data_IF_774816682788
#
_entry.id   IF_774816682788
#
_cell.length_a   1.000
_cell.length_b   1.000
_cell.length_c   1.000
_cell.angle_alpha   90.00
_cell.angle_beta   90.00
_cell.angle_gamma   90.00
#
_symmetry.space_group_name_H-M   'P 1'
#
loop_
_entity.id
_entity.type
_entity.pdbx_description
1 polymer ?
#
# COMPACT_ATOMS: atom_id res chain seq x y z
N UNK A 1 -3.36 -14.65 -10.99
CA UNK A 1 -2.73 -15.18 -11.40
C UNK A 1 -2.39 -15.83 -13.18
N UNK A 2 -3.30 -15.63 -13.96
CA UNK A 2 -3.51 -15.48 -14.74
C UNK A 2 -2.32 -14.89 -16.33
N UNK A 3 -1.72 -13.33 -15.11
CA UNK A 3 -0.96 -12.23 -16.11
C UNK A 3 0.66 -13.56 -15.68
N UNK A 4 0.73 -14.06 -14.30
CA UNK A 4 2.25 -14.86 -14.32
C UNK A 4 1.84 -15.69 -15.34
N UNK A 5 1.27 -16.48 -15.87
CA UNK A 5 1.07 -17.47 -16.77
C UNK A 5 1.32 -17.03 -18.15
N UNK A 6 0.88 -16.05 -18.16
CA UNK A 6 0.52 -15.55 -19.75
C UNK A 6 1.74 -14.90 -20.07
N UNK A 7 2.55 -14.23 -18.77
CA UNK A 7 3.54 -13.26 -19.27
C UNK A 7 4.25 -13.02 -18.31
N UNK A 8 5.26 -14.37 -17.67
CA UNK A 8 6.18 -14.78 -16.69
C UNK A 8 7.20 -13.68 -16.67
N UNK A 9 8.01 -13.25 -17.92
CA UNK A 9 8.92 -12.06 -17.74
C UNK A 9 8.52 -10.81 -16.99
N UNK A 10 7.54 -10.16 -16.36
CA UNK A 10 6.17 -9.49 -16.11
C UNK A 10 6.18 -9.86 -14.74
N UNK A 11 6.39 -10.56 -13.93
CA UNK A 11 6.08 -10.81 -12.75
C UNK A 11 6.54 -10.69 -12.01
N UNK A 12 7.34 -9.28 -11.31
CA UNK A 12 7.31 -8.19 -10.97
C UNK A 12 5.76 -7.37 -10.82
N UNK A 13 5.89 -6.56 -11.60
CA UNK A 13 4.64 -5.58 -11.72
C UNK A 13 3.19 -6.68 -11.73
N UNK A 14 3.58 -7.76 -11.98
CA UNK A 14 2.08 -8.74 -11.84
C UNK A 14 1.70 -9.25 -10.37
N UNK A 15 2.87 -9.17 -8.96
CA UNK A 15 2.81 -9.55 -8.26
C UNK A 15 2.48 -8.02 -7.62
N UNK A 16 2.89 -7.43 -8.10
CA UNK A 16 2.31 -5.68 -7.32
C UNK A 16 1.37 -5.37 -7.60
N UNK A 17 0.55 -5.41 -8.19
CA UNK A 17 -0.27 -5.18 -8.90
C UNK A 17 -1.51 -5.74 -8.26
N UNK A 18 -1.30 -7.40 -8.35
CA UNK A 18 -2.13 -8.73 -7.17
C UNK A 18 -2.09 -7.79 -5.85
N UNK A 19 -0.96 -7.67 -5.23
CA UNK A 19 -1.33 -7.18 -3.80
C UNK A 19 -1.62 -6.15 -3.14
N UNK A 20 -1.67 -4.96 -4.67
CA UNK A 20 -2.37 -3.76 -3.88
C UNK A 20 -3.98 -4.07 -4.10
N UNK A 21 -4.10 -4.63 -5.56
CA UNK A 21 -5.64 -5.16 -5.60
C UNK A 21 -6.42 -6.26 -4.67
N UNK A 22 -5.90 -7.32 -3.67
CA UNK A 22 -6.06 -7.61 -2.82
C UNK A 22 -6.31 -6.57 -1.72
N UNK A 23 -5.28 -5.87 -1.14
CA UNK A 23 -5.71 -4.50 -0.37
C UNK A 23 -6.69 -3.81 -0.60
N UNK A 24 -7.01 -3.36 -2.22
CA UNK A 24 -8.10 -2.30 -2.06
C UNK A 24 -9.11 -3.00 -1.56
N UNK A 25 -9.56 -4.18 -2.30
CA UNK A 25 -10.43 -4.76 -2.33
C UNK A 25 -11.45 -5.14 -0.92
N UNK A 26 -9.98 -5.78 0.10
CA UNK A 26 -10.46 -5.72 1.42
C UNK A 26 -10.71 -4.42 2.09
N UNK A 27 -9.73 -3.79 2.00
CA UNK A 27 -10.67 -2.19 2.69
C UNK A 27 -11.76 -1.36 2.21
N UNK A 28 -11.33 -1.37 1.08
CA UNK A 28 -12.40 -0.43 0.22
C UNK A 28 -13.73 -0.86 -0.53
N UNK A 29 -13.63 -2.81 -1.01
CA UNK A 29 -14.63 -3.20 -1.27
C UNK A 29 -14.64 -3.57 -2.75
N UNK A 30 -13.64 -2.88 -3.60
CA UNK A 30 -13.50 -2.92 -5.15
C UNK A 30 -12.00 -2.66 -5.45
N UNK A 31 -12.19 -3.59 -6.97
CA UNK A 31 -10.42 -3.79 -7.20
C UNK A 31 -9.90 -2.97 -7.40
N UNK A 32 -8.50 -2.89 -7.71
CA UNK A 32 -7.53 -1.25 -8.06
C UNK A 32 -8.14 -0.92 -9.58
N UNK A 33 -8.36 -2.75 -10.39
CA UNK A 33 -9.12 -2.14 -11.95
C UNK A 33 -9.74 -1.47 -11.59
N UNK A 34 -10.69 -1.46 -11.20
CA UNK A 34 -12.39 -0.56 -11.44
C UNK A 34 -11.59 1.37 -11.58
N UNK A 35 -10.60 1.60 -11.14
CA UNK A 35 -10.00 2.79 -10.88
C UNK A 35 -9.22 2.97 -11.96
N UNK A 36 -8.91 2.30 -12.67
CA UNK A 36 -7.97 2.28 -14.15
C UNK A 36 -6.57 1.85 -13.51
N UNK A 37 -6.21 0.56 -14.32
CA UNK A 37 -5.05 -0.22 -13.50
C UNK A 37 -3.64 0.65 -14.02
N UNK A 38 -3.25 1.25 -14.51
CA UNK A 38 -1.60 1.65 -14.42
C UNK A 38 -1.71 2.85 -13.84
N UNK A 39 -2.62 4.19 -13.86
CA UNK A 39 -2.13 5.04 -13.23
C UNK A 39 -2.23 5.37 -11.83
N UNK A 40 -3.44 4.77 -10.96
CA UNK A 40 -3.20 4.49 -9.75
C UNK A 40 -1.86 3.67 -9.03
N UNK A 41 -1.62 2.71 -9.95
CA UNK A 41 -0.80 1.84 -9.10
C UNK A 41 0.75 2.54 -9.23
N UNK A 42 0.61 2.90 -10.76
CA UNK A 42 2.28 3.66 -10.88
C UNK A 42 2.37 4.81 -9.63
N UNK A 43 1.51 6.08 -9.26
CA UNK A 43 1.53 6.61 -8.51
C UNK A 43 1.41 6.42 -7.16
N UNK A 44 0.93 4.99 -6.54
CA UNK A 44 1.24 4.35 -5.25
C UNK A 44 2.15 4.25 -4.93
N UNK A 45 3.38 3.43 -5.93
CA UNK A 45 4.96 2.87 -5.82
C UNK A 45 5.81 4.17 -6.04
N UNK A 46 5.16 5.10 -6.81
CA UNK A 46 6.35 6.23 -6.43
C UNK A 46 6.09 7.54 -4.90
N UNK A 47 4.79 6.97 -4.77
CA UNK A 47 4.63 7.54 -3.38
C UNK A 47 4.85 6.74 -2.12
N UNK A 48 5.52 5.58 -2.72
CA UNK A 48 6.04 4.63 -1.44
C UNK A 48 7.70 5.02 -1.52
N UNK A 49 8.20 4.98 -3.04
CA UNK A 49 9.75 5.48 -2.52
C UNK A 49 9.83 6.21 -2.18
N UNK A 50 9.18 7.47 -2.36
CA UNK A 50 9.42 8.68 -1.02
C UNK A 50 8.98 8.65 0.09
N UNK A 51 7.88 7.84 0.22
CA UNK A 51 8.30 7.38 1.84
C UNK A 51 8.65 6.38 2.56
N UNK A 52 9.46 5.62 1.60
CA UNK A 52 10.73 5.05 2.43
C UNK A 52 12.56 5.72 2.24
N UNK A 53 12.18 6.29 1.56
CA UNK A 53 13.43 7.83 1.41
C UNK A 53 13.04 8.37 2.62
N UNK A 54 11.71 8.99 3.10
CA UNK A 54 11.65 9.73 4.47
C UNK A 54 11.84 8.79 5.43
N UNK A 55 11.39 7.30 5.57
CA UNK A 55 11.78 6.43 6.81
C UNK A 55 13.31 5.92 6.79
N UNK A 56 13.93 6.10 5.68
CA UNK A 56 15.40 5.69 5.79
C UNK A 56 16.16 6.53 7.07
N UNK A 57 16.89 5.80 7.88
CA UNK A 57 17.50 6.38 8.93
C UNK A 57 18.64 7.28 8.37
N UNK A 58 19.00 7.15 7.04
CA UNK A 58 19.87 7.61 6.45
C UNK A 58 19.70 8.95 5.67
N UNK A 59 18.33 9.18 5.76
CA UNK A 59 17.87 9.73 4.47
C UNK A 59 17.61 11.33 5.51
N UNK A 60 17.64 11.15 6.25
CA UNK A 60 17.92 12.70 7.59
C UNK A 60 18.53 12.70 8.79
N UNK A 61 19.07 13.18 9.15
CA UNK A 61 19.66 13.82 10.56
C UNK A 61 18.16 13.00 11.68
N UNK A 62 18.96 12.38 12.75
CA UNK A 62 18.01 11.19 13.70
C UNK A 62 17.12 12.15 14.47
N UNK A 63 16.07 12.88 13.85
CA UNK A 63 15.11 13.82 14.40
C UNK A 63 14.52 13.35 15.52
N UNK A 64 14.01 12.12 15.95
CA UNK A 64 13.59 11.48 17.11
C UNK A 64 14.53 11.28 18.18
N UNK A 65 15.82 11.44 18.12
CA UNK A 65 16.76 11.59 18.91
C UNK A 65 17.41 13.13 19.12
N UNK A 66 17.35 13.75 18.37
CA UNK A 66 17.60 15.19 17.95
C UNK A 66 16.53 16.42 18.19
N UNK A 67 15.61 16.28 18.97
CA UNK A 67 14.40 17.24 18.79
C UNK A 67 14.93 18.69 18.38
N UNK A 68 15.64 19.10 18.70
CA UNK A 68 16.30 20.93 17.99
C UNK A 68 16.66 20.53 16.96
N UNK A 69 16.83 19.78 16.20
CA UNK A 69 16.62 19.70 14.82
C UNK A 69 15.40 20.14 14.06
N UNK A 70 14.52 20.19 14.66
CA UNK A 70 13.23 20.17 14.74
C UNK A 70 13.01 21.73 14.14
N UNK A 71 13.92 22.71 14.50
CA UNK A 71 13.62 23.82 14.73
C UNK A 71 14.39 24.62 13.55
N UNK A 72 15.48 23.98 12.76
CA UNK A 72 15.88 24.39 11.43
C UNK A 72 15.32 25.06 10.26
N UNK A 73 15.47 26.25 9.73
CA UNK A 73 14.44 26.62 8.76
C UNK A 73 14.86 25.78 7.67
N UNK A 74 13.29 25.14 6.91
CA UNK A 74 13.18 24.37 6.25
C UNK A 74 13.73 25.05 4.85
N UNK A 75 14.58 26.22 4.58
CA UNK A 75 15.57 26.81 3.30
C UNK A 75 16.92 25.95 3.53
N UNK A 76 17.19 25.45 5.28
CA UNK A 76 18.53 25.09 5.26
C UNK A 76 18.94 23.11 5.06
N UNK A 77 17.41 23.11 5.02
CA UNK A 77 17.29 21.36 5.33
C UNK A 77 16.47 20.69 4.20
N UNK A 78 16.89 19.46 3.32
CA UNK A 78 16.59 18.96 2.43
C UNK A 78 15.27 17.90 2.89
N UNK A 79 15.31 17.43 4.49
CA UNK A 79 14.52 16.40 4.81
C UNK A 79 13.16 17.09 5.13
N UNK A 80 12.71 18.47 5.18
CA UNK A 80 11.39 19.51 5.40
C UNK A 80 10.90 19.52 4.28
N UNK A 81 11.56 19.26 3.56
CA UNK A 81 10.78 19.40 1.39
C UNK A 81 10.57 18.10 1.00
N UNK A 82 11.47 16.83 1.32
CA UNK A 82 10.86 15.56 1.44
C UNK A 82 9.94 15.02 2.06
N UNK A 83 9.79 15.57 3.65
CA UNK A 83 8.51 15.07 4.24
C UNK A 83 7.05 15.83 3.19
N UNK A 84 7.01 17.64 3.03
CA UNK A 84 5.98 17.75 2.36
C UNK A 84 5.43 17.20 1.06
N UNK A 85 6.54 16.96 0.34
CA UNK A 85 6.29 16.07 -1.11
C UNK A 85 5.87 14.96 -0.70
N UNK A 86 6.32 14.20 0.54
CA UNK A 86 5.84 12.45 0.53
C UNK A 86 4.44 12.85 0.87
N UNK A 87 3.56 13.72 1.93
CA UNK A 87 2.50 14.08 2.33
C UNK A 87 1.52 14.26 1.25
N UNK A 88 2.32 15.51 0.53
CA UNK A 88 1.53 15.37 -0.69
C UNK A 88 0.95 14.31 -2.40
N UNK A 89 2.34 13.38 -2.14
CA UNK A 89 2.04 12.44 -2.90
C UNK A 89 1.13 11.35 -2.27
N UNK A 90 1.41 11.17 -1.03
CA UNK A 90 0.09 9.91 0.03
C UNK A 90 -0.98 10.71 -0.53
N UNK A 91 -1.54 11.75 0.06
CA UNK A 91 -2.62 12.63 0.13
C UNK A 91 -3.41 11.87 -1.11
N UNK A 92 -3.00 12.61 -2.33
CA UNK A 92 -3.88 12.25 -3.45
C UNK A 92 -3.91 11.02 -4.08
N UNK A 93 -3.21 9.54 -3.92
CA UNK A 93 -3.25 8.57 -3.66
C UNK A 93 -4.34 8.09 -3.04
N UNK A 94 -4.99 8.36 -1.92
CA UNK A 94 -5.93 7.58 -0.80
C UNK A 94 -6.73 8.35 -0.96
N UNK A 95 -6.78 9.90 -1.17
CA UNK A 95 -8.19 10.48 -1.49
C UNK A 95 -9.14 10.11 -2.09
N UNK A 96 -8.60 9.44 -3.94
CA UNK A 96 -9.91 9.19 -4.47
C UNK A 96 -10.24 7.79 -4.23
N UNK A 97 -9.69 6.70 -3.59
CA UNK A 97 -10.07 5.16 -3.02
C UNK A 97 -11.12 5.82 -2.00
N UNK A 98 -10.62 6.22 -0.59
CA UNK A 98 -11.53 7.11 -0.36
C UNK A 98 -12.98 7.78 -0.51
N UNK A 99 -12.41 8.94 -1.37
CA UNK A 99 -14.13 9.29 -1.69
C UNK A 99 -14.97 8.59 -2.04
N UNK A 100 -14.35 7.57 -3.44
CA UNK A 100 -15.08 6.14 -4.00
C UNK A 100 -16.10 6.05 -2.94
N UNK A 101 -15.08 5.17 -2.23
CA UNK A 101 -16.01 4.77 -0.93
C UNK A 101 -16.63 5.09 0.61
N UNK A 102 -16.78 6.90 0.81
CA UNK A 102 -17.63 7.34 1.38
C UNK A 102 -18.52 7.75 0.12
N UNK A 103 -18.71 7.79 -0.95
CA UNK A 103 -19.87 7.66 -1.63
C UNK A 103 -21.08 6.94 -1.92
N UNK A 104 -20.37 5.27 -2.15
CA UNK A 104 -20.73 4.23 -2.41
C UNK A 104 -21.58 4.21 -0.46
N UNK A 105 -20.78 4.18 0.46
CA UNK A 105 -21.21 3.85 1.95
C UNK A 105 -22.50 4.48 2.10
N UNK A 106 -22.52 6.03 1.80
CA UNK A 106 -23.82 6.75 2.00
C UNK A 106 -24.66 6.49 1.15
N UNK A 107 -24.33 6.10 0.24
CA UNK A 107 -25.78 5.56 -0.82
C UNK A 107 -25.87 4.42 -0.71
N UNK A 108 -25.84 3.09 0.56
CA UNK A 108 -26.49 2.54 0.92
C UNK A 108 -25.83 1.78 0.21
N UNK A 109 -24.84 1.44 -0.67
CA UNK A 109 -23.64 0.32 -1.28
C UNK A 109 -23.02 -0.53 -0.65
N UNK A 110 -23.45 -1.84 0.03
CA UNK A 110 -22.09 -2.59 0.83
C UNK A 110 -22.06 -3.37 -0.13
N UNK A 111 -20.57 -3.76 0.15
CA UNK A 111 -19.37 -4.48 -0.11
C UNK A 111 -19.27 -5.47 0.95
N UNK A 112 -19.55 -5.50 2.26
CA UNK A 112 -18.79 -5.89 3.46
C UNK A 112 -17.13 -6.01 3.54
N UNK A 113 -16.69 -4.65 2.53
CA UNK A 113 -15.27 -4.66 3.16
C UNK A 113 -14.43 -3.78 4.33
N UNK A 114 -13.54 -4.26 4.66
CA UNK A 114 -13.00 -3.83 5.95
C UNK A 114 -13.65 -2.77 6.55
N UNK A 115 -13.46 -1.42 5.65
CA UNK A 115 -13.79 0.06 6.29
C UNK A 115 -15.59 0.37 6.66
N UNK A 116 -16.51 -0.91 5.70
CA UNK A 116 -18.00 -1.13 6.08
C UNK A 116 -18.20 -1.88 7.65
N UNK A 117 -17.20 -2.60 7.64
CA UNK A 117 -17.13 -3.46 9.55
C UNK A 117 -17.21 -2.55 10.39
N UNK A 118 -16.07 -1.89 10.19
CA UNK A 118 -15.28 -0.75 11.31
C UNK A 118 -16.73 0.52 11.24
N UNK A 119 -17.36 1.35 10.35
CA UNK A 119 -18.19 1.95 10.39
C UNK A 119 -19.68 1.35 10.77
N UNK A 120 -20.05 0.32 10.12
CA UNK A 120 -21.45 -0.41 11.08
C UNK A 120 -20.62 -0.83 12.42
N UNK A 121 -20.80 -0.66 12.92
CA UNK A 121 -19.89 -0.98 14.68
C UNK A 121 -20.13 -0.29 15.26
N UNK A 122 -21.03 -0.68 16.47
CA UNK A 122 -21.82 0.65 17.34
C UNK A 122 -21.43 0.96 18.03
N UNK A 123 -20.01 0.55 19.01
CA UNK A 123 -19.07 1.17 19.68
C UNK A 123 -17.59 1.45 19.55
N UNK A 124 -17.31 2.04 17.84
CA UNK A 124 -16.40 2.53 17.43
C UNK A 124 -16.79 3.67 17.89
N UNK A 125 -16.70 5.15 18.69
CA UNK A 125 -17.35 6.02 19.15
C UNK A 125 -16.32 6.91 17.95
N UNK A 126 -17.50 7.83 17.25
CA UNK A 126 -17.03 8.97 16.37
C UNK A 126 -15.55 8.88 15.65
N UNK A 127 -15.42 7.57 14.87
CA UNK A 127 -14.66 7.84 14.03
C UNK A 127 -14.83 8.96 12.70
N UNK A 128 -13.82 9.74 12.97
CA UNK A 128 -13.59 10.93 12.19
C UNK A 128 -12.92 10.51 10.90
N UNK A 129 -13.65 10.72 9.80
CA UNK A 129 -12.96 9.84 8.00
C UNK A 129 -12.17 10.21 8.51
N UNK A 130 -10.80 11.28 9.32
CA UNK A 130 -9.32 11.22 9.03
C UNK A 130 -8.71 10.00 9.73
N UNK A 131 -10.27 8.74 10.71
CA UNK A 131 -8.98 8.27 11.19
C UNK A 131 -8.97 7.02 10.50
N UNK A 132 -10.46 6.81 9.65
CA UNK A 132 -10.20 5.78 8.32
C UNK A 132 -9.36 5.76 7.69
N UNK A 133 -9.02 7.31 6.86
CA UNK A 133 -8.16 7.92 5.87
C UNK A 133 -6.99 6.59 6.60
N UNK A 134 -6.36 7.60 7.98
CA UNK A 134 -4.96 6.68 8.76
C UNK A 134 -4.54 5.71 8.98
N UNK A 135 -5.87 4.60 9.04
CA UNK A 135 -6.12 3.09 9.04
C UNK A 135 -5.90 2.46 8.06
N UNK A 136 -6.46 2.96 6.97
CA UNK A 136 -6.26 2.79 5.63
C UNK A 136 -4.85 2.65 4.76
N UNK A 137 -4.47 3.56 5.22
CA UNK A 137 -3.18 4.05 4.53
C UNK A 137 -2.11 2.86 5.25
N UNK A 138 -1.91 2.54 6.57
CA UNK A 138 -1.22 1.81 7.44
C UNK A 138 -1.64 0.54 6.99
N UNK A 139 -3.41 -0.05 6.83
CA UNK A 139 -3.01 -1.24 6.15
C UNK A 139 -2.08 -1.66 4.99
N UNK A 140 -2.77 -0.37 3.97
CA UNK A 140 -2.24 0.00 2.69
C UNK A 140 -0.71 -0.46 2.69
N UNK A 141 -0.09 0.37 3.15
CA UNK A 141 1.82 0.28 3.17
C UNK A 141 2.24 -1.05 3.83
N UNK A 142 1.93 -1.62 5.29
CA UNK A 142 1.87 -2.56 5.51
C UNK A 142 1.23 -4.15 4.69
N UNK A 143 0.54 -4.20 4.08
CA UNK A 143 0.08 -5.13 3.42
C UNK A 143 0.44 -5.49 2.29
N UNK A 144 0.74 -4.56 1.36
CA UNK A 144 1.19 -3.91 -0.12
C UNK A 144 2.26 -4.62 -0.51
N UNK A 145 3.71 -3.97 0.01
CA UNK A 145 4.70 -3.88 -0.56
C UNK A 145 5.58 -5.54 0.36
N UNK A 146 5.03 -5.33 1.61
CA UNK A 146 6.10 -6.65 2.29
C UNK A 146 5.21 -7.91 1.52
N UNK A 147 3.97 -8.27 1.02
CA UNK A 147 3.84 -9.30 0.57
C UNK A 147 4.07 -9.49 -0.75
N UNK A 148 4.17 -8.07 -1.43
CA UNK A 148 4.81 -7.97 -3.05
C UNK A 148 5.92 -8.73 -2.90
N UNK A 149 7.26 -8.30 -2.20
CA UNK A 149 8.68 -8.82 -1.75
C UNK A 149 8.60 -9.78 -1.12
N UNK A 150 7.89 -10.44 -0.23
CA UNK A 150 7.86 -12.01 -0.01
C UNK A 150 7.71 -12.87 -1.19
N UNK A 151 6.48 -12.17 -2.20
CA UNK A 151 5.94 -13.69 -3.12
C UNK A 151 7.16 -13.31 -3.97
N UNK A 152 7.76 -11.83 -4.46
CA UNK A 152 8.78 -11.85 -5.35
C UNK A 152 10.19 -12.95 -4.95
N UNK A 153 10.50 -12.88 -3.52
CA UNK A 153 11.76 -13.58 -3.17
C UNK A 153 11.31 -15.18 -3.24
N UNK A 154 10.38 -15.77 -3.19
CA UNK A 154 9.78 -16.82 -2.51
C UNK A 154 9.47 -17.15 -4.50
N UNK A 155 9.76 -16.70 -5.69
CA UNK A 155 9.80 -17.18 -6.63
C UNK A 155 10.93 -17.34 -7.22
N UNK A 156 11.57 -16.54 -6.54
CA UNK A 156 13.24 -16.26 -6.59
C UNK A 156 13.66 -18.03 -5.88
N UNK A 157 13.40 -18.07 -4.79
CA UNK A 157 13.57 -19.06 -3.95
C UNK A 157 13.91 -19.73 -5.08
N UNK A 158 12.25 -20.75 -5.36
CA UNK A 158 11.99 -22.04 -6.20
C UNK A 158 12.89 -21.52 -7.27
N UNK A 159 12.98 -20.39 -7.95
CA UNK A 159 13.98 -21.14 -9.29
C UNK A 159 15.32 -21.23 -9.07
N UNK A 160 15.72 -20.72 -7.72
CA UNK A 160 17.01 -20.79 -7.36
C UNK A 160 17.13 -22.63 -7.11
N UNK A 161 15.98 -23.17 -6.37
CA UNK A 161 15.69 -24.38 -5.81
C UNK A 161 14.75 -25.21 -6.10
N UNK A 162 15.33 -26.08 -7.73
CA UNK A 162 14.17 -26.91 -8.24
C UNK A 162 13.79 -28.12 -7.58
N UNK A 163 14.79 -28.98 -6.66
CA UNK A 163 14.44 -29.89 -6.08
C UNK A 163 13.20 -29.70 -4.65
N UNK A 164 13.01 -28.85 -4.39
CA UNK A 164 12.52 -28.09 -3.05
C UNK A 164 10.51 -27.49 -4.08
N UNK A 165 10.91 -27.01 -5.13
CA UNK A 165 9.97 -26.80 -6.11
C UNK A 165 9.48 -28.11 -6.59
N UNK A 166 9.60 -29.02 -6.69
CA UNK A 166 9.52 -30.15 -7.14
C UNK A 166 8.63 -31.22 -6.22
N UNK A 167 9.19 -30.89 -4.85
CA UNK A 167 8.79 -31.71 -3.50
C UNK A 167 7.33 -30.99 -3.41
N UNK A 168 7.22 -29.56 -3.31
CA UNK A 168 6.16 -28.62 -2.86
C UNK A 168 5.14 -29.01 -3.82
N UNK A 169 5.24 -29.32 -5.54
CA UNK A 169 4.53 -29.40 -6.53
C UNK A 169 3.68 -30.76 -5.83
N UNK A 170 4.53 -31.77 -5.57
CA UNK A 170 4.31 -33.78 -5.63
C UNK A 170 3.54 -33.59 -4.16
N UNK A 171 3.35 -32.61 -3.11
CA UNK A 171 2.40 -31.96 -2.13
C UNK A 171 1.08 -31.78 -2.09
N UNK A 172 1.32 -31.00 -3.46
CA UNK A 172 0.01 -30.45 -3.70
C UNK A 172 -0.75 -30.81 -4.76
N UNK A 173 -0.28 -31.59 -5.56
CA UNK A 173 -0.81 -32.57 -6.48
C UNK A 173 -1.45 -34.04 -6.08
#
# INVERSE_FOLDING_TARGET
MHDIASSPENFIPHVKRMSTSIMVTLLYGKPVSDFGDNKHLLYYFDAMKKFIELTDPWAHPPLDIMPILKHVPARWVRWKGLCEEAKRLRGAFFDDFTEDFEARYRAGERTGSLLEKVLDHPNHFDVVIEEIRGMSRLLMDGGVETSASYIQNFILALACHPPCQDKAQAEID
#
